data_IF_284450086115
#
_entry.id   IF_284450086115
#
_cell.length_a   1.000
_cell.length_b   1.000
_cell.length_c   1.000
_cell.angle_alpha   90.00
_cell.angle_beta   90.00
_cell.angle_gamma   90.00
#
_symmetry.space_group_name_H-M   'P 1'
#
loop_
_entity.id
_entity.type
_entity.pdbx_description
1 polymer ?
#
# COMPACT_ATOMS: atom_id res chain seq x y z
N UNK A 1 -14.20 15.46 -22.97
CA UNK A 1 -13.21 14.46 -21.64
C UNK A 1 -11.98 15.19 -21.60
N UNK A 2 -11.40 15.50 -20.64
CA UNK A 2 -9.89 16.02 -20.04
C UNK A 2 -8.97 14.84 -20.68
N UNK A 3 -8.26 15.36 -22.04
CA UNK A 3 -6.74 14.46 -22.49
C UNK A 3 -5.64 14.04 -21.04
N UNK A 4 -5.47 13.24 -20.23
CA UNK A 4 -4.45 13.14 -19.78
C UNK A 4 -3.06 13.34 -19.81
N UNK A 5 -2.68 14.35 -19.93
CA UNK A 5 -1.14 14.61 -20.12
C UNK A 5 -0.22 13.59 -20.11
N UNK A 6 1.08 13.06 -20.82
CA UNK A 6 1.65 12.06 -20.79
C UNK A 6 2.94 12.36 -21.02
N UNK A 7 4.06 12.44 -20.06
CA UNK A 7 5.17 12.61 -19.87
C UNK A 7 6.31 11.65 -20.42
N UNK A 8 6.93 11.76 -20.84
CA UNK A 8 8.22 10.54 -21.34
C UNK A 8 9.71 10.55 -20.72
N UNK A 9 9.58 9.46 -19.92
CA UNK A 9 11.08 9.27 -19.11
C UNK A 9 11.69 8.46 -19.98
N UNK A 10 12.81 8.66 -20.11
CA UNK A 10 13.86 7.79 -20.81
C UNK A 10 14.27 7.09 -19.58
N UNK A 11 14.14 5.61 -19.31
CA UNK A 11 14.79 4.91 -18.32
C UNK A 11 15.44 3.80 -19.04
N UNK A 12 16.59 4.21 -19.09
CA UNK A 12 17.96 2.85 -19.72
C UNK A 12 17.61 1.48 -18.75
N UNK A 13 17.58 0.43 -19.28
CA UNK A 13 17.07 -1.14 -18.43
C UNK A 13 18.39 -1.88 -18.84
N UNK A 14 18.79 -2.32 -17.61
CA UNK A 14 19.91 -3.13 -17.39
C UNK A 14 19.49 -4.90 -18.61
N UNK A 15 19.98 -5.68 -19.11
CA UNK A 15 19.85 -6.23 -20.42
C UNK A 15 18.64 -7.26 -19.47
N UNK A 16 19.33 -7.51 -17.62
CA UNK A 16 18.60 -8.43 -16.97
C UNK A 16 16.77 -8.64 -17.29
N UNK A 17 16.72 -7.10 -16.53
CA UNK A 17 15.68 -6.35 -16.41
C UNK A 17 14.63 -6.33 -17.70
N UNK A 18 15.73 -5.59 -18.38
CA UNK A 18 14.62 -5.86 -19.99
C UNK A 18 14.17 -7.32 -20.57
N UNK A 19 15.27 -8.64 -20.48
CA UNK A 19 14.62 -9.57 -20.77
C UNK A 19 13.52 -10.74 -20.06
N UNK A 20 13.73 -9.89 -18.55
CA UNK A 20 12.45 -10.25 -18.21
C UNK A 20 10.92 -9.88 -17.88
N UNK A 21 11.19 -8.37 -18.36
CA UNK A 21 10.12 -7.62 -18.67
C UNK A 21 9.12 -8.44 -19.57
N UNK A 22 10.48 -8.30 -20.79
CA UNK A 22 9.84 -8.65 -21.98
C UNK A 22 9.26 -9.64 -22.24
N UNK A 23 9.65 -10.65 -21.71
CA UNK A 23 8.90 -12.19 -21.54
C UNK A 23 7.92 -11.94 -21.05
N UNK A 24 7.51 -11.68 -19.81
CA UNK A 24 6.69 -11.68 -18.81
C UNK A 24 5.51 -10.67 -19.66
N UNK A 25 5.77 -9.69 -20.55
CA UNK A 25 4.50 -8.77 -21.29
C UNK A 25 4.43 -9.73 -22.64
N UNK A 26 5.18 -10.63 -22.67
CA UNK A 26 4.91 -11.71 -24.28
C UNK A 26 3.92 -12.59 -23.33
N UNK A 27 4.14 -12.78 -22.07
CA UNK A 27 3.47 -14.25 -21.48
C UNK A 27 1.46 -13.77 -21.32
N UNK A 28 1.65 -12.66 -20.83
CA UNK A 28 0.57 -11.44 -20.86
C UNK A 28 -0.52 -11.29 -21.88
N UNK A 29 0.68 -11.24 -23.22
CA UNK A 29 0.18 -10.63 -24.15
C UNK A 29 -0.61 -8.98 -24.04
N UNK A 30 0.52 -8.20 -23.10
CA UNK A 30 0.21 -7.08 -23.17
C UNK A 30 1.95 -6.31 -23.53
N UNK A 31 2.25 -5.38 -24.10
CA UNK A 31 3.39 -4.42 -24.47
C UNK A 31 3.71 -3.94 -22.71
N UNK A 32 5.51 -4.36 -23.13
CA UNK A 32 6.05 -4.34 -22.49
C UNK A 32 6.19 -2.88 -21.65
N UNK A 33 5.83 -1.76 -22.59
CA UNK A 33 5.47 -0.52 -22.10
C UNK A 33 4.75 -0.21 -20.86
N UNK A 34 3.50 -1.20 -21.09
CA UNK A 34 2.23 -1.22 -19.61
C UNK A 34 2.31 -1.77 -18.77
N UNK A 35 3.11 -2.88 -18.81
CA UNK A 35 3.63 -3.52 -17.69
C UNK A 35 4.27 -2.89 -16.84
N UNK A 36 5.77 -2.33 -17.60
CA UNK A 36 6.59 -1.42 -16.83
C UNK A 36 5.87 0.16 -16.03
N UNK A 37 4.62 0.69 -16.65
CA UNK A 37 3.81 1.92 -16.25
C UNK A 37 2.84 0.81 -14.77
N UNK A 38 2.68 0.19 -15.51
CA UNK A 38 2.03 -0.95 -14.10
C UNK A 38 2.62 -1.30 -12.94
N UNK A 39 3.60 -1.36 -13.06
CA UNK A 39 4.94 -1.88 -11.79
C UNK A 39 5.09 -0.62 -11.15
N UNK A 40 5.84 0.12 -11.91
CA UNK A 40 6.24 1.58 -11.58
C UNK A 40 4.94 2.25 -10.92
N UNK A 41 3.89 2.34 -11.24
CA UNK A 41 2.42 2.77 -10.32
C UNK A 41 2.12 1.82 -8.94
N UNK A 42 2.61 1.11 -9.27
CA UNK A 42 2.09 -0.42 -7.56
C UNK A 42 3.09 0.29 -6.84
N UNK A 43 4.74 0.32 -7.13
CA UNK A 43 5.86 0.46 -6.19
C UNK A 43 5.69 1.61 -5.78
N UNK A 44 5.00 3.15 -6.39
CA UNK A 44 5.31 3.87 -5.83
C UNK A 44 3.81 4.29 -5.21
N UNK A 45 2.50 3.21 -5.35
CA UNK A 45 1.90 3.18 -3.87
C UNK A 45 2.23 2.57 -2.85
N UNK A 46 2.92 1.75 -2.98
CA UNK A 46 3.59 0.86 -1.54
C UNK A 46 4.49 1.92 -1.25
N UNK A 47 5.22 2.78 -1.59
CA UNK A 47 6.29 3.83 -0.86
C UNK A 47 5.68 4.58 -0.24
N UNK A 48 4.30 4.91 -0.97
CA UNK A 48 3.53 6.22 -0.25
C UNK A 48 2.90 5.35 1.34
N UNK A 49 1.97 4.33 0.96
CA UNK A 49 1.90 3.73 2.26
C UNK A 49 2.51 3.39 3.45
N UNK A 50 4.10 2.88 2.69
CA UNK A 50 5.11 2.79 3.74
C UNK A 50 5.36 3.68 4.64
N UNK A 51 5.35 5.53 3.82
CA UNK A 51 5.62 6.89 4.05
C UNK A 51 4.70 7.33 5.54
N UNK A 52 3.68 6.97 4.74
CA UNK A 52 2.33 6.95 5.72
C UNK A 52 2.57 6.39 6.79
N UNK A 53 2.90 4.95 7.41
CA UNK A 53 2.64 3.91 8.14
C UNK A 53 4.06 4.23 8.85
N UNK A 54 5.03 4.34 8.31
CA UNK A 54 5.83 5.46 9.71
C UNK A 54 5.78 6.35 10.29
N UNK A 55 4.88 7.81 9.67
CA UNK A 55 4.91 8.85 10.22
C UNK A 55 3.94 8.64 11.23
N UNK A 56 2.33 7.85 11.03
CA UNK A 56 1.82 6.89 11.94
C UNK A 56 2.40 6.39 13.23
N UNK A 57 3.45 5.49 12.78
CA UNK A 57 4.29 4.74 13.73
C UNK A 57 4.83 5.34 14.68
N UNK A 58 5.90 7.01 14.57
CA UNK A 58 6.57 7.50 15.03
C UNK A 58 5.48 8.60 15.90
N UNK A 59 4.24 8.80 15.25
CA UNK A 59 3.18 9.50 16.08
C UNK A 59 2.63 8.87 17.20
N UNK A 60 2.45 7.39 16.87
CA UNK A 60 1.84 6.44 17.90
C UNK A 60 2.94 5.74 18.69
N UNK A 61 4.50 6.01 18.49
CA UNK A 61 5.13 5.92 19.72
C UNK A 61 5.49 7.35 20.57
N UNK A 62 6.10 8.25 19.96
CA UNK A 62 5.47 9.64 20.77
C UNK A 62 4.10 9.88 22.04
N UNK A 63 2.90 9.44 21.25
CA UNK A 63 1.90 9.97 22.25
C UNK A 63 1.18 8.94 22.51
N UNK A 64 2.22 7.41 22.80
CA UNK A 64 1.49 6.12 23.60
C UNK A 64 1.97 6.44 24.94
N UNK A 65 0.70 6.10 25.50
CA UNK A 65 0.40 6.63 27.21
C UNK A 65 -0.20 8.15 27.55
N UNK A 66 -0.37 8.94 26.33
CA UNK A 66 -0.74 10.33 26.65
C UNK A 66 -2.16 10.07 26.11
N UNK A 67 -3.41 11.25 27.01
CA UNK A 67 -4.38 11.06 26.51
C UNK A 67 -4.58 11.15 25.07
N UNK A 68 -3.82 11.26 24.08
CA UNK A 68 -3.94 11.25 22.68
C UNK A 68 -4.04 9.72 22.20
N UNK A 69 -3.64 8.39 22.73
CA UNK A 69 -3.67 7.37 22.94
C UNK A 69 -4.78 6.82 23.31
N UNK A 70 -5.51 5.46 22.65
CA UNK A 70 -6.50 5.24 22.77
C UNK A 70 -7.95 5.50 23.91
N UNK A 71 -8.62 5.76 23.17
CA UNK A 71 -10.09 6.19 23.79
C UNK A 71 -10.88 5.29 24.84
N UNK A 72 -10.53 5.17 26.17
CA UNK A 72 -11.11 4.33 27.22
C UNK A 72 -12.52 3.95 26.62
N UNK A 73 -13.30 4.52 26.33
CA UNK A 73 -14.38 4.30 25.68
C UNK A 73 -14.70 3.25 24.78
N UNK A 74 -14.01 3.60 23.43
CA UNK A 74 -13.57 2.65 22.54
C UNK A 74 -12.89 1.48 23.09
N UNK A 75 -12.40 1.21 23.96
CA UNK A 75 -11.27 -0.04 25.09
C UNK A 75 -12.71 -0.71 25.03
N UNK A 76 -13.21 0.07 26.32
CA UNK A 76 -14.68 -0.98 27.09
C UNK A 76 -15.08 -1.39 26.04
N UNK A 77 -16.17 -0.43 25.12
CA UNK A 77 -16.58 -1.07 24.23
C UNK A 77 -16.10 -2.15 23.24
N UNK A 78 -14.82 -2.59 22.81
CA UNK A 78 -14.28 -3.76 21.81
C UNK A 78 -14.27 -4.53 22.87
N UNK A 79 -13.96 -4.74 24.66
CA UNK A 79 -13.62 -6.00 25.29
C UNK A 79 -15.25 -6.61 25.23
N UNK A 80 -16.25 -5.39 25.64
CA UNK A 80 -17.92 -6.08 25.33
C UNK A 80 -18.05 -6.40 24.14
N UNK A 81 -17.80 -5.76 23.00
CA UNK A 81 -18.07 -6.81 21.63
C UNK A 81 -17.39 -7.87 21.68
N UNK A 82 -16.32 -8.00 22.08
CA UNK A 82 -15.62 -9.05 22.00
C UNK A 82 -16.35 -10.15 22.57
N UNK A 83 -16.48 -9.96 24.02
CA UNK A 83 -17.15 -10.94 25.22
C UNK A 83 -18.61 -11.42 24.99
N UNK A 84 -19.60 -10.41 23.73
CA UNK A 84 -20.94 -10.70 23.15
C UNK A 84 -20.54 -11.58 21.65
N UNK A 85 -19.43 -11.57 21.60
CA UNK A 85 -19.18 -12.49 20.31
C UNK A 85 -18.81 -14.19 20.53
N UNK A 86 -17.77 -14.08 21.76
CA UNK A 86 -17.42 -15.32 22.46
C UNK A 86 -18.97 -16.09 23.15
N UNK A 87 -20.12 -15.38 23.49
CA UNK A 87 -21.17 -15.37 24.40
C UNK A 87 -22.24 -16.53 23.19
N UNK A 88 -21.71 -16.05 22.10
CA UNK A 88 -22.73 -16.09 20.58
C UNK A 88 -22.55 -17.55 20.03
N UNK A 89 -21.47 -18.48 20.55
CA UNK A 89 -21.16 -19.75 19.78
C UNK A 89 -21.63 -20.97 20.79
N UNK A 90 -22.13 -20.44 21.39
CA UNK A 90 -22.53 -21.34 23.21
C UNK A 90 -24.21 -22.15 22.70
#
# INVERSE_FOLDING_TARGET
MKTKKMHNFHVPLPDDIYTKLRDEALRNNQPATELARYAIKLWLRAREKATLHKALSEFATEYAGTDLDLDENLEALSIEYLLDQEGEEG
#
